data_IF_257377560560
#
_entry.id   IF_257377560560
#
_cell.length_a   1.000
_cell.length_b   1.000
_cell.length_c   1.000
_cell.angle_alpha   90.00
_cell.angle_beta   90.00
_cell.angle_gamma   90.00
#
_symmetry.space_group_name_H-M   'P 1'
#
loop_
_entity.id
_entity.type
_entity.pdbx_description
1 polymer ?
#
# COMPACT_ATOMS: atom_id res chain seq x y z
N UNK A 1 -7.82 -1.76 35.28
CA UNK A 1 -6.69 -1.76 34.93
C UNK A 1 -6.38 -0.82 33.69
N UNK A 2 -6.20 0.18 33.93
CA UNK A 2 -6.13 1.16 32.37
C UNK A 2 -5.62 0.79 31.12
N UNK A 3 -6.84 -0.14 30.66
CA UNK A 3 -5.98 -0.42 29.20
C UNK A 3 -5.89 0.59 28.22
N UNK A 4 -4.19 1.05 27.97
CA UNK A 4 -4.11 1.55 26.95
C UNK A 4 -4.47 1.33 25.69
N UNK A 5 -5.52 2.30 24.89
CA UNK A 5 -5.86 2.55 23.87
C UNK A 5 -5.03 2.50 22.51
N UNK A 6 -4.45 3.03 22.49
CA UNK A 6 -3.24 3.38 21.42
C UNK A 6 -1.62 2.74 21.87
N UNK A 7 -1.19 2.25 20.65
CA UNK A 7 0.13 1.48 20.24
C UNK A 7 1.02 2.85 21.20
N UNK A 8 0.87 3.99 21.01
CA UNK A 8 1.32 5.31 21.11
C UNK A 8 1.40 5.65 22.99
N UNK A 9 0.85 5.11 23.36
CA UNK A 9 0.04 5.17 24.80
C UNK A 9 0.98 4.39 25.46
N UNK A 10 2.00 3.52 24.75
CA UNK A 10 2.94 2.58 25.66
C UNK A 10 3.93 2.91 25.88
N UNK A 11 4.66 2.80 27.34
CA UNK A 11 5.32 3.48 28.34
C UNK A 11 6.90 3.66 27.21
N UNK A 12 7.12 2.35 26.95
CA UNK A 12 8.14 1.64 25.81
C UNK A 12 8.02 2.60 24.20
N UNK A 13 7.03 3.07 23.86
CA UNK A 13 6.62 3.44 22.78
C UNK A 13 8.25 4.96 22.35
N UNK A 14 8.72 4.74 21.02
CA UNK A 14 8.70 3.61 20.10
C UNK A 14 9.61 2.44 20.28
N UNK A 15 10.60 2.34 21.16
CA UNK A 15 11.55 1.52 21.60
C UNK A 15 11.01 0.19 22.60
N UNK A 16 9.99 -0.43 21.60
CA UNK A 16 9.71 -2.05 22.00
C UNK A 16 10.67 -2.98 22.62
N UNK A 17 10.58 -3.37 23.96
CA UNK A 17 11.29 -4.62 23.82
C UNK A 17 10.54 -5.82 23.36
N UNK A 18 11.41 -6.60 22.73
CA UNK A 18 10.96 -8.12 22.59
C UNK A 18 11.53 -9.43 22.84
N UNK A 19 11.37 -10.39 23.19
CA UNK A 19 11.94 -11.47 23.07
C UNK A 19 12.48 -12.44 21.36
N UNK A 20 13.66 -11.89 21.29
CA UNK A 20 14.33 -12.95 19.89
C UNK A 20 14.09 -13.97 20.09
N UNK A 21 14.39 -15.23 20.66
CA UNK A 21 14.28 -15.98 20.72
C UNK A 21 12.76 -16.46 20.76
N UNK A 22 11.61 -16.12 20.89
CA UNK A 22 9.91 -16.72 20.52
C UNK A 22 9.88 -15.77 19.10
N UNK A 23 10.14 -14.57 18.61
CA UNK A 23 9.71 -14.66 17.07
C UNK A 23 10.68 -15.45 16.40
N UNK A 24 11.97 -15.43 16.50
CA UNK A 24 13.02 -16.37 15.76
C UNK A 24 12.20 -17.26 14.71
N UNK A 25 11.42 -18.66 15.63
CA UNK A 25 11.11 -19.35 14.65
C UNK A 25 9.87 -18.78 13.85
N UNK A 26 9.16 -17.73 14.02
CA UNK A 26 8.48 -17.28 12.53
C UNK A 26 8.68 -16.91 12.05
N UNK A 27 10.43 -16.11 12.26
CA UNK A 27 11.06 -15.10 11.10
C UNK A 27 11.47 -16.19 10.05
N UNK A 28 11.75 -17.55 10.59
CA UNK A 28 12.68 -18.17 9.98
C UNK A 28 11.15 -19.27 8.33
N UNK A 29 10.06 -18.82 9.53
CA UNK A 29 9.58 -19.88 8.73
C UNK A 29 9.17 -18.56 7.13
N UNK A 30 8.90 -17.37 8.02
CA UNK A 30 8.38 -16.23 7.07
C UNK A 30 9.62 -16.31 5.64
N UNK A 31 11.13 -16.35 6.14
CA UNK A 31 12.16 -16.65 5.13
C UNK A 31 12.03 -17.83 4.13
N UNK A 32 11.46 -18.90 5.00
CA UNK A 32 11.46 -20.05 3.82
C UNK A 32 10.47 -20.09 3.00
N UNK A 33 8.95 -19.65 3.24
CA UNK A 33 8.25 -19.21 2.38
C UNK A 33 8.34 -17.91 1.11
N UNK A 34 8.94 -17.39 1.71
CA UNK A 34 9.49 -16.27 1.02
C UNK A 34 10.28 -16.70 0.16
N UNK A 35 11.20 -17.37 0.30
CA UNK A 35 12.29 -18.02 -0.60
C UNK A 35 11.10 -18.94 -1.55
N UNK A 36 10.55 -19.53 -0.96
CA UNK A 36 9.83 -20.29 -1.95
C UNK A 36 8.84 -19.62 -3.14
N UNK A 37 8.05 -19.06 -2.66
CA UNK A 37 7.39 -17.93 -3.38
C UNK A 37 8.27 -17.30 -4.83
N UNK A 38 9.41 -16.64 -4.21
CA UNK A 38 10.56 -16.23 -5.41
C UNK A 38 10.92 -17.28 -5.90
N UNK A 39 11.32 -18.65 -6.02
CA UNK A 39 11.41 -19.62 -6.43
C UNK A 39 10.67 -20.06 -7.49
N UNK A 40 9.76 -19.84 -7.39
CA UNK A 40 8.29 -20.23 -8.19
C UNK A 40 8.21 -19.57 -9.28
N UNK A 41 8.34 -18.15 -8.55
CA UNK A 41 7.88 -16.74 -9.68
C UNK A 41 9.15 -16.83 -10.78
N UNK A 42 10.72 -17.27 -10.15
CA UNK A 42 11.44 -17.22 -10.84
C UNK A 42 11.88 -18.48 -12.24
N UNK A 43 10.59 -19.25 -12.16
CA UNK A 43 10.74 -20.03 -13.12
C UNK A 43 9.54 -19.27 -14.49
N UNK A 44 8.84 -18.48 -14.19
CA UNK A 44 7.54 -17.78 -15.09
C UNK A 44 8.45 -17.20 -16.27
N UNK A 45 8.29 -16.99 -17.32
CA UNK A 45 8.29 -16.21 -18.37
C UNK A 45 8.58 -14.43 -18.04
N UNK A 46 8.98 -13.59 -18.18
CA UNK A 46 8.88 -12.25 -17.90
C UNK A 46 7.64 -11.52 -18.14
N UNK A 47 6.72 -11.65 -19.46
CA UNK A 47 5.19 -11.70 -19.34
C UNK A 47 4.58 -12.20 -18.07
N UNK A 48 4.66 -13.24 -17.62
CA UNK A 48 3.78 -14.09 -17.03
C UNK A 48 4.46 -13.64 -15.31
N UNK A 49 5.57 -13.18 -15.43
CA UNK A 49 5.99 -11.93 -13.69
C UNK A 49 5.62 -10.90 -14.11
N UNK A 50 5.14 -9.95 -14.74
CA UNK A 50 4.40 -8.77 -15.11
C UNK A 50 2.96 -8.86 -14.72
N UNK A 51 2.10 -9.98 -15.03
CA UNK A 51 1.02 -10.45 -15.20
C UNK A 51 0.51 -10.41 -13.86
N UNK A 52 1.48 -11.20 -12.76
CA UNK A 52 1.37 -11.76 -11.79
C UNK A 52 2.06 -10.65 -10.58
N UNK A 53 2.97 -9.47 -11.07
CA UNK A 53 3.23 -8.35 -10.35
C UNK A 53 1.75 -6.90 -10.18
N UNK A 54 1.31 -7.31 -11.63
CA UNK A 54 -0.08 -6.37 -11.20
C UNK A 54 -1.48 -6.68 -11.02
N UNK A 55 -1.00 -8.17 -10.97
CA UNK A 55 -2.42 -8.88 -10.36
C UNK A 55 -2.52 -8.56 -8.15
N UNK A 56 -1.24 -9.09 -8.51
CA UNK A 56 -0.78 -9.32 -6.87
C UNK A 56 -0.82 -7.46 -6.44
N UNK A 57 -0.50 -6.32 -6.51
CA UNK A 57 -0.42 -5.23 -7.04
C UNK A 57 -1.83 -4.68 -6.21
N UNK A 58 -2.45 -5.31 -7.87
CA UNK A 58 -4.05 -4.73 -7.61
C UNK A 58 -5.03 -5.32 -6.76
N UNK A 59 -4.67 -6.76 -6.28
CA UNK A 59 -5.33 -7.00 -5.56
C UNK A 59 -5.04 -6.48 -3.33
N UNK A 60 -3.52 -5.65 -3.48
CA UNK A 60 -3.53 -5.07 -2.24
C UNK A 60 -3.75 -3.68 -2.27
N UNK A 61 -3.97 -2.94 -3.51
CA UNK A 61 -4.55 -1.73 -3.44
C UNK A 61 -6.04 -1.94 -3.09
N UNK A 62 -6.83 -2.85 -3.62
CA UNK A 62 -8.29 -2.54 -3.72
C UNK A 62 -8.86 -3.26 -2.40
N UNK A 63 -7.53 -4.33 -1.29
CA UNK A 63 -8.05 -5.15 0.25
C UNK A 63 -7.83 -3.80 1.00
N UNK A 64 -7.10 -2.70 0.57
CA UNK A 64 -6.16 -1.53 1.35
C UNK A 64 -7.47 -0.34 1.31
N UNK A 65 -7.88 -0.26 0.36
CA UNK A 65 -8.55 0.51 0.21
C UNK A 65 -10.46 0.28 0.81
N UNK A 66 -10.55 -1.25 0.66
CA UNK A 66 -11.73 -1.62 1.21
C UNK A 66 -11.54 -1.55 2.55
N UNK A 67 -10.34 -1.69 3.39
CA UNK A 67 -10.14 -1.52 4.46
C UNK A 67 -10.73 -0.18 5.30
N UNK A 68 -10.63 0.96 4.28
CA UNK A 68 -10.69 2.18 4.41
C UNK A 68 -12.39 2.38 4.12
N UNK A 69 -12.74 1.71 3.74
CA UNK A 69 -14.11 2.30 3.21
C UNK A 69 -14.47 2.53 1.87
N UNK A 70 -12.79 2.33 0.97
CA UNK A 70 -13.36 2.70 0.03
C UNK A 70 -13.56 1.92 -1.25
N UNK A 71 -14.49 1.98 -2.14
CA UNK A 71 -14.79 0.96 -3.07
C UNK A 71 -14.05 1.31 -4.74
N UNK A 72 -13.35 0.36 -5.14
CA UNK A 72 -12.37 1.19 -6.20
C UNK A 72 -12.88 -0.35 -7.06
N UNK A 73 -13.14 0.27 -8.43
CA UNK A 73 -13.36 -0.67 -9.82
C UNK A 73 -11.90 -1.77 -9.87
N UNK A 74 -11.42 -2.68 -10.26
CA UNK A 74 -10.67 -3.63 -10.38
C UNK A 74 -10.04 -3.06 -12.12
N UNK A 75 -10.78 -2.85 -12.66
CA UNK A 75 -10.32 -2.72 -14.32
C UNK A 75 -9.54 -0.94 -14.13
N UNK A 76 -10.04 -0.18 -13.19
CA UNK A 76 -9.90 1.36 -12.93
C UNK A 76 -8.09 1.01 -12.53
N UNK A 77 -8.36 -0.20 -11.07
CA UNK A 77 -6.90 0.14 -10.88
C UNK A 77 -6.00 -0.81 -11.43
N UNK A 78 -6.13 -1.59 -12.43
CA UNK A 78 -5.60 -2.27 -13.15
C UNK A 78 -4.96 -0.98 -14.83
N UNK A 79 -5.83 -0.76 -14.75
CA UNK A 79 -5.05 0.47 -16.08
C UNK A 79 -4.32 1.51 -15.37
N UNK A 80 -4.54 1.87 -14.02
CA UNK A 80 -3.37 2.87 -13.14
C UNK A 80 -2.08 2.17 -13.18
N UNK A 81 -2.59 0.50 -12.75
CA UNK A 81 -0.90 0.00 -12.02
C UNK A 81 -0.04 -0.17 -13.75
N UNK A 82 -0.86 -0.34 -14.94
CA UNK A 82 -0.41 -0.35 -15.96
C UNK A 82 0.31 0.85 -16.72
N UNK A 83 0.10 2.03 -16.18
CA UNK A 83 0.09 3.21 -16.83
C UNK A 83 1.73 3.40 -15.89
N UNK A 84 1.32 2.99 -14.45
CA UNK A 84 2.04 3.70 -13.76
C UNK A 84 3.76 2.29 -14.12
N UNK A 85 3.32 1.46 -14.17
CA UNK A 85 4.48 0.75 -14.76
C UNK A 85 4.88 0.33 -15.71
N UNK A 86 4.37 1.06 -16.93
CA UNK A 86 4.40 0.81 -17.92
C UNK A 86 4.23 -0.57 -18.58
N UNK A 87 3.39 -1.12 -18.27
CA UNK A 87 3.17 -2.52 -18.69
C UNK A 87 1.84 -2.70 -19.16
N UNK A 88 1.86 -3.01 -20.45
CA UNK A 88 0.89 -2.76 -21.76
C UNK A 88 -0.03 -2.01 -21.40
N UNK A 89 0.26 -0.92 -21.36
CA UNK A 89 -0.67 0.10 -21.37
C UNK A 89 -0.99 0.64 -22.30
N UNK A 90 -2.56 0.44 -22.78
CA UNK A 90 -3.09 1.02 -23.79
C UNK A 90 -3.54 2.40 -23.14
N UNK A 91 -3.67 4.05 -24.04
CA UNK A 91 -3.98 4.92 -23.50
C UNK A 91 -5.79 4.81 -24.02
N UNK A 92 -6.15 4.26 -24.87
CA UNK A 92 -7.46 4.15 -26.01
C UNK A 92 -8.42 3.51 -24.72
N UNK A 93 -7.65 2.40 -23.87
CA UNK A 93 -8.42 1.19 -23.24
C UNK A 93 -8.42 2.26 -21.42
N UNK A 94 -7.94 3.16 -21.56
CA UNK A 94 -7.40 3.65 -20.00
C UNK A 94 -8.82 3.90 -18.87
N UNK A 95 -9.16 2.88 -18.27
CA UNK A 95 -10.12 3.25 -17.39
C UNK A 95 -9.73 3.64 -16.01
N UNK A 96 -8.36 4.19 -16.10
CA UNK A 96 -8.52 4.93 -14.19
C UNK A 96 -8.82 5.78 -14.04
N UNK A 97 -9.50 6.22 -12.44
CA UNK A 97 -9.74 7.53 -12.46
C UNK A 97 -8.90 8.47 -11.57
N UNK A 98 -9.08 9.42 -11.06
CA UNK A 98 -8.24 10.56 -10.66
C UNK A 98 -8.12 9.58 -9.22
N UNK A 99 -8.88 8.78 -8.65
CA UNK A 99 -8.78 8.38 -7.49
C UNK A 99 -7.98 6.83 -7.39
N UNK A 100 -7.64 5.97 -8.68
CA UNK A 100 -7.33 4.83 -8.38
C UNK A 100 -6.00 5.06 -9.00
N UNK A 101 -5.68 6.23 -9.78
CA UNK A 101 -4.30 6.91 -9.97
C UNK A 101 -3.65 6.91 -8.25
N UNK A 102 -4.34 7.99 -7.79
CA UNK A 102 -4.21 8.55 -6.79
C UNK A 102 -3.21 7.31 -5.29
N UNK A 103 -4.12 6.66 -5.29
CA UNK A 103 -4.25 5.45 -4.59
C UNK A 103 -3.11 4.33 -5.53
N UNK A 104 -2.95 4.16 -6.49
CA UNK A 104 -1.51 3.51 -7.51
C UNK A 104 -0.71 4.21 -6.83
N UNK A 105 -0.57 5.19 -6.84
CA UNK A 105 0.80 6.18 -6.81
C UNK A 105 0.82 5.70 -5.27
N UNK A 106 0.09 6.38 -4.62
CA UNK A 106 0.30 6.22 -2.99
C UNK A 106 1.11 4.99 -2.80
N UNK A 107 0.59 3.54 -3.62
CA UNK A 107 0.93 2.19 -3.24
C UNK A 107 2.19 1.77 -3.73
N UNK A 108 2.97 2.33 -5.34
CA UNK A 108 4.17 2.75 -5.34
C UNK A 108 4.87 3.08 -4.86
N UNK A 109 4.71 4.53 -4.42
CA UNK A 109 5.83 4.61 -3.64
C UNK A 109 5.98 4.16 -2.40
N UNK A 110 4.94 3.42 -1.50
CA UNK A 110 5.32 3.05 0.00
C UNK A 110 5.63 1.99 -0.68
N UNK A 111 5.47 1.24 -1.42
CA UNK A 111 5.99 -0.18 -1.65
C UNK A 111 7.81 -0.17 -2.20
N UNK A 112 8.00 0.57 -3.45
CA UNK A 112 9.37 0.69 -3.55
C UNK A 112 10.02 1.84 -3.64
N UNK A 113 9.57 3.19 -2.98
CA UNK A 113 10.37 4.25 -2.46
C UNK A 113 11.45 4.05 -1.18
N UNK A 114 12.34 3.92 -0.94
CA UNK A 114 13.64 3.46 0.22
C UNK A 114 13.75 4.45 1.01
N UNK A 115 13.63 5.69 0.34
CA UNK A 115 13.39 6.92 1.27
C UNK A 115 13.35 6.57 2.49
N UNK A 116 13.88 7.46 3.38
CA UNK A 116 12.71 7.85 4.94
C UNK A 116 11.65 8.46 5.00
N UNK A 117 10.96 8.05 5.86
CA UNK A 117 9.40 8.97 5.67
C UNK A 117 9.62 10.27 6.00
N UNK A 118 10.16 11.67 5.20
CA UNK A 118 9.94 12.75 5.75
C UNK A 118 8.09 12.96 5.70
N UNK A 119 7.85 14.75 6.48
CA UNK A 119 6.90 14.78 6.57
C UNK A 119 6.08 15.30 5.52
N UNK A 120 6.79 15.88 4.70
CA UNK A 120 6.43 16.27 3.17
C UNK A 120 5.80 15.11 2.52
N UNK A 121 6.32 13.53 2.84
CA UNK A 121 6.11 12.48 1.86
C UNK A 121 4.43 11.96 2.84
N UNK A 122 5.04 11.74 4.04
CA UNK A 122 3.65 11.45 4.85
C UNK A 122 2.27 12.44 4.44
N UNK A 123 2.71 13.88 4.08
CA UNK A 123 1.24 14.93 3.80
C UNK A 123 0.69 14.61 2.46
N UNK A 124 1.95 14.36 1.37
CA UNK A 124 1.41 13.83 0.27
C UNK A 124 0.45 12.55 0.44
N UNK A 125 0.87 11.26 0.85
CA UNK A 125 0.34 9.99 1.11
C UNK A 125 -1.09 10.76 1.64
N UNK A 126 -1.38 11.08 2.82
CA UNK A 126 -2.81 11.56 3.03
C UNK A 126 -3.58 12.45 2.53
N UNK A 127 -2.54 13.40 1.29
CA UNK A 127 -3.68 13.73 0.06
C UNK A 127 -4.06 13.06 -0.79
N UNK A 128 -3.10 11.96 -1.34
CA UNK A 128 -3.53 10.51 -1.98
C UNK A 128 -4.87 10.27 -1.73
N UNK A 129 -4.85 9.50 -0.23
CA UNK A 129 -6.12 9.16 0.32
C UNK A 129 -7.31 9.43 0.19
N UNK A 130 -7.50 11.02 0.39
CA UNK A 130 -8.72 12.00 0.39
C UNK A 130 -8.66 12.35 -1.12
N UNK A 131 -7.95 12.44 -2.46
CA UNK A 131 -8.00 12.97 -3.44
C UNK A 131 -9.58 13.01 -4.06
N UNK A 132 -10.60 11.97 -3.31
CA UNK A 132 -11.88 12.40 -4.44
C UNK A 132 -12.87 12.79 -2.89
N UNK A 133 -12.17 12.96 -1.80
CA UNK A 133 -12.97 12.97 -0.77
C UNK A 133 -13.44 14.80 -1.02
N UNK A 134 -14.53 14.66 -0.50
CA UNK A 134 -15.31 15.89 -0.97
C UNK A 134 -16.63 16.39 0.21
N UNK A 135 -16.16 16.00 1.49
CA UNK A 135 -17.78 16.46 1.99
C UNK A 135 -17.80 17.49 2.68
N UNK A 136 -18.67 18.40 2.31
CA UNK A 136 -19.25 19.86 2.90
C UNK A 136 -19.59 19.63 4.77
N UNK A 137 -20.42 18.83 5.14
CA UNK A 137 -20.28 18.89 6.30
C UNK A 137 -18.82 18.38 7.16
N UNK A 138 -18.22 17.75 6.79
CA UNK A 138 -16.93 16.86 7.58
C UNK A 138 -15.67 17.28 6.76
N UNK A 139 -15.33 18.76 6.31
CA UNK A 139 -14.36 18.90 5.51
C UNK A 139 -12.68 18.13 6.16
N UNK A 140 -12.14 17.70 5.54
CA UNK A 140 -10.78 17.20 5.78
C UNK A 140 -9.78 18.03 5.80
N UNK A 141 -8.85 18.77 6.30
CA UNK A 141 -8.01 19.53 6.09
C UNK A 141 -6.70 17.99 5.64
N UNK A 142 -6.41 18.14 4.93
CA UNK A 142 -5.24 17.31 3.22
C UNK A 142 -4.01 17.50 4.09
N UNK A 143 -3.01 16.75 3.90
CA UNK A 143 -1.59 17.22 4.29
C UNK A 143 -1.18 18.24 4.92
N UNK A 144 -1.99 17.98 6.28
CA UNK A 144 -1.53 18.44 7.28
C UNK A 144 -1.70 17.95 8.78
N UNK A 145 -1.14 17.67 9.62
CA UNK A 145 -1.47 17.23 11.15
C UNK A 145 -2.94 17.70 11.73
N UNK A 146 -4.03 16.76 12.59
CA UNK A 146 -5.03 17.25 13.28
C UNK A 146 -4.77 18.37 14.25
N UNK A 147 -5.27 19.24 14.50
CA UNK A 147 -5.25 20.12 15.70
C UNK A 147 -5.59 19.47 17.14
#
# INVERSE_FOLDING_TARGET
>A
MNTKKWIWEHPDFPNFNYNYKEIEPMIFHLIEKSGELKGKISYLSNSEQDNFSIETSLSEIIATSEIEGIALKRDSVRSSLQKKLNIAFNREEDKSTKNSDSLTELYIDSRFNQEELSLERLHRWHCAIFEEYSSVLYPVNKGVFRD
#
